data_IF_325170271579
#
_entry.id   IF_325170271579
#
_cell.length_a   1.000
_cell.length_b   1.000
_cell.length_c   1.000
_cell.angle_alpha   90.00
_cell.angle_beta   90.00
_cell.angle_gamma   90.00
#
_symmetry.space_group_name_H-M   'P 1'
#
loop_
_entity.id
_entity.type
_entity.pdbx_description
1 polymer ?
#
# COMPACT_ATOMS: atom_id res chain seq x y z
N UNK A 1 19.73 15.73 -25.53
CA UNK A 1 19.07 14.46 -24.65
C UNK A 1 19.79 15.01 -23.42
N UNK A 2 19.28 15.21 -22.27
CA UNK A 2 20.43 15.57 -20.89
C UNK A 2 20.23 14.33 -20.72
N UNK A 3 21.88 13.11 -20.60
CA UNK A 3 21.90 11.70 -19.82
C UNK A 3 21.77 11.45 -18.63
N UNK A 4 20.57 10.45 -18.54
CA UNK A 4 20.62 10.43 -16.88
C UNK A 4 22.12 10.62 -16.05
N UNK A 5 22.13 11.32 -15.16
CA UNK A 5 23.62 10.73 -14.05
C UNK A 5 23.53 10.02 -13.00
N UNK A 6 24.16 9.20 -12.92
CA UNK A 6 24.18 8.13 -11.88
C UNK A 6 24.72 9.40 -10.76
N UNK A 7 24.56 9.48 -9.96
CA UNK A 7 24.88 9.61 -8.11
C UNK A 7 25.14 8.62 -7.34
N UNK A 8 26.21 9.04 -6.26
CA UNK A 8 26.70 8.12 -5.47
C UNK A 8 25.65 8.20 -4.19
N UNK A 9 24.84 9.21 -4.31
CA UNK A 9 24.29 8.98 -2.84
C UNK A 9 23.23 10.43 -2.72
N UNK A 10 22.21 10.61 -2.15
CA UNK A 10 21.50 11.72 -2.12
C UNK A 10 22.04 12.60 -1.70
N UNK A 11 23.16 12.73 -0.87
CA UNK A 11 23.97 14.29 -0.70
C UNK A 11 24.42 14.91 -1.55
N UNK A 12 24.50 14.55 -2.57
CA UNK A 12 24.70 15.60 -4.28
C UNK A 12 23.94 15.99 -5.14
N UNK A 13 22.49 16.08 -4.23
CA UNK A 13 21.49 16.61 -4.96
C UNK A 13 20.38 17.58 -4.08
N UNK A 14 20.50 16.66 -2.41
CA UNK A 14 19.59 17.31 -1.81
C UNK A 14 19.40 18.38 -1.43
N UNK A 15 20.50 19.55 -2.02
CA UNK A 15 20.10 20.87 -1.96
C UNK A 15 19.67 21.41 -2.82
N UNK A 16 19.13 21.03 -4.02
CA UNK A 16 17.94 21.29 -5.08
C UNK A 16 17.06 21.29 -4.78
N UNK A 17 16.44 20.59 -3.30
CA UNK A 17 14.83 19.94 -2.90
C UNK A 17 14.91 20.25 -1.94
N UNK A 18 13.47 21.30 -1.57
CA UNK A 18 12.57 21.67 -0.50
C UNK A 18 12.36 20.16 0.62
N UNK A 19 11.64 19.29 -0.18
CA UNK A 19 10.50 18.27 0.24
C UNK A 19 11.38 16.71 -0.42
N UNK A 20 10.83 15.73 0.31
CA UNK A 20 11.26 14.38 0.08
C UNK A 20 10.35 13.30 -0.43
N UNK A 21 9.64 12.68 -1.00
CA UNK A 21 9.10 11.81 -0.88
C UNK A 21 9.45 10.29 -0.86
N UNK A 22 9.65 9.51 0.05
CA UNK A 22 10.01 8.58 0.43
C UNK A 22 9.40 7.31 0.73
N UNK A 23 9.85 6.00 -0.24
CA UNK A 23 9.28 5.10 -0.33
C UNK A 23 9.54 3.78 1.09
N UNK A 24 8.71 3.33 1.14
CA UNK A 24 8.98 2.67 3.03
C UNK A 24 9.32 1.05 1.97
N UNK A 25 8.75 0.43 1.33
CA UNK A 25 9.40 -0.94 1.41
C UNK A 25 10.25 -1.11 0.00
N UNK A 26 11.07 -2.01 0.66
CA UNK A 26 12.35 -2.20 -0.54
C UNK A 26 13.34 -0.71 -0.53
N UNK A 27 13.00 0.65 0.27
CA UNK A 27 13.53 1.59 0.51
C UNK A 27 14.33 1.97 1.65
N UNK A 28 13.41 1.65 2.88
CA UNK A 28 13.69 2.24 3.51
C UNK A 28 13.95 0.50 4.85
N UNK A 29 13.36 -0.07 4.57
CA UNK A 29 13.05 -1.48 5.30
C UNK A 29 12.76 -2.76 3.83
N UNK A 30 12.68 -3.70 4.46
CA UNK A 30 12.25 -5.01 3.61
C UNK A 30 11.54 -5.98 3.97
N UNK A 31 10.81 -5.42 5.06
CA UNK A 31 9.83 -6.48 5.50
C UNK A 31 10.96 -7.19 6.93
N UNK A 32 11.26 -7.02 7.16
CA UNK A 32 12.15 -7.55 8.04
C UNK A 32 12.98 -6.87 8.78
N UNK A 33 13.62 -6.04 8.33
CA UNK A 33 14.86 -4.86 8.88
C UNK A 33 14.53 -3.78 8.56
N UNK A 34 15.28 -2.84 8.86
CA UNK A 34 15.39 -1.55 8.50
C UNK A 34 16.60 -1.79 7.89
N UNK A 35 17.32 -0.70 6.69
CA UNK A 35 18.07 -0.63 6.49
C UNK A 35 18.91 0.63 6.49
N UNK A 36 19.92 0.36 7.64
CA UNK A 36 21.30 1.29 8.06
C UNK A 36 20.95 2.36 7.24
N UNK A 37 21.64 2.48 6.23
CA UNK A 37 21.96 3.58 5.16
C UNK A 37 20.66 4.33 4.60
N UNK A 38 19.72 3.68 4.91
CA UNK A 38 18.48 4.90 4.62
C UNK A 38 18.09 5.15 5.87
N UNK A 39 18.30 4.90 7.24
CA UNK A 39 18.11 5.95 8.07
C UNK A 39 19.20 6.77 8.36
N UNK A 40 20.48 6.69 7.84
CA UNK A 40 21.56 7.84 8.22
C UNK A 40 21.23 8.53 7.49
N UNK A 41 20.44 8.16 6.14
CA UNK A 41 19.84 9.35 5.02
C UNK A 41 18.63 10.09 5.92
N UNK A 42 17.32 9.62 6.30
CA UNK A 42 16.83 10.76 7.17
C UNK A 42 17.30 11.28 8.49
N UNK A 43 18.32 10.35 9.43
CA UNK A 43 18.93 11.43 10.21
C UNK A 43 19.60 12.61 9.26
N UNK A 44 20.25 12.37 8.41
CA UNK A 44 20.56 13.85 7.63
C UNK A 44 19.89 14.73 7.33
N UNK A 45 18.38 14.22 6.54
CA UNK A 45 17.63 15.48 5.98
C UNK A 45 17.07 15.73 7.17
N UNK A 46 16.22 15.49 8.63
CA UNK A 46 16.20 15.78 9.70
C UNK A 46 17.24 16.91 9.90
N UNK A 47 18.45 16.72 10.40
CA UNK A 47 19.71 17.50 10.70
C UNK A 47 20.01 18.93 9.75
N UNK A 48 19.20 18.52 8.47
CA UNK A 48 19.28 19.95 7.37
C UNK A 48 18.20 20.36 7.22
N UNK A 49 17.00 19.97 8.94
CA UNK A 49 15.53 20.76 8.36
C UNK A 49 14.69 20.27 7.05
N UNK A 50 15.43 19.20 6.35
CA UNK A 50 14.70 19.57 5.39
C UNK A 50 13.30 18.34 5.36
N UNK A 51 12.09 18.50 4.59
CA UNK A 51 10.88 18.39 4.43
C UNK A 51 10.57 16.65 3.75
N UNK A 52 10.27 15.94 4.47
CA UNK A 52 9.80 14.77 4.24
C UNK A 52 9.01 14.17 4.36
N UNK A 53 8.12 13.29 3.39
CA UNK A 53 7.40 12.49 3.73
C UNK A 53 7.23 10.61 3.42
N UNK A 54 7.18 9.59 4.21
CA UNK A 54 6.88 8.47 3.83
C UNK A 54 5.85 8.03 3.45
N UNK A 55 5.81 7.81 1.88
CA UNK A 55 4.52 6.97 1.08
C UNK A 55 5.04 5.56 0.82
N UNK A 56 3.84 5.28 1.59
CA UNK A 56 3.54 3.35 0.95
C UNK A 56 2.55 3.08 0.52
N UNK A 57 2.25 1.99 -0.12
CA UNK A 57 1.67 1.14 -0.96
C UNK A 57 0.97 0.42 -0.32
N UNK A 58 1.37 0.48 1.16
CA UNK A 58 0.61 -0.61 2.50
C UNK A 58 -0.77 -0.44 2.17
N UNK A 59 -1.76 -1.18 2.21
CA UNK A 59 -3.40 -1.26 2.30
C UNK A 59 -3.56 -0.70 3.39
N UNK A 60 -3.12 -0.11 4.38
CA UNK A 60 -3.37 -0.36 6.10
C UNK A 60 -3.25 1.14 6.25
N UNK A 61 -3.93 2.21 7.31
CA UNK A 61 -3.78 3.20 8.09
C UNK A 61 -2.38 3.56 7.97
N UNK A 62 -2.13 4.68 7.89
CA UNK A 62 -0.76 5.22 7.86
C UNK A 62 -0.73 4.79 9.87
N UNK A 63 -0.90 4.32 10.77
CA UNK A 63 -1.40 4.39 12.13
C UNK A 63 -0.74 3.45 12.35
N UNK A 64 -1.34 2.30 11.33
CA UNK A 64 -0.59 0.61 11.49
C UNK A 64 0.74 0.61 10.78
N UNK A 65 0.74 1.18 9.84
CA UNK A 65 2.42 1.11 9.52
C UNK A 65 3.37 1.90 10.63
N UNK A 66 3.19 3.02 11.19
CA UNK A 66 3.84 3.82 12.39
C UNK A 66 4.19 2.61 13.69
N UNK A 67 2.87 1.85 13.43
CA UNK A 67 3.33 0.68 14.80
C UNK A 67 4.24 -0.23 14.30
N UNK A 68 3.98 -0.40 12.94
CA UNK A 68 4.89 -1.75 12.27
C UNK A 68 6.53 -1.37 12.33
N UNK A 69 6.51 -0.01 11.76
CA UNK A 69 7.99 0.72 11.98
C UNK A 69 8.63 0.42 13.24
N UNK A 70 8.05 0.93 14.23
CA UNK A 70 8.28 0.84 15.57
C UNK A 70 9.33 -0.01 16.43
N UNK A 71 8.14 -1.67 15.85
CA UNK A 71 8.37 -2.76 16.21
C UNK A 71 9.69 -3.08 15.08
N UNK A 72 10.00 -2.48 14.72
CA UNK A 72 11.41 -2.50 13.65
C UNK A 72 12.45 -1.86 14.07
N UNK A 73 11.96 -0.90 15.33
CA UNK A 73 13.16 -0.37 16.50
C UNK A 73 13.50 1.18 15.07
N UNK A 74 12.54 1.55 14.73
CA UNK A 74 12.34 2.76 13.88
C UNK A 74 12.13 4.33 14.57
N UNK A 75 13.33 5.49 14.87
CA UNK A 75 13.01 6.32 15.80
C UNK A 75 11.69 6.59 15.32
N UNK A 76 10.79 7.36 16.91
CA UNK A 76 9.78 7.67 16.31
C UNK A 76 9.72 9.54 15.78
N UNK A 77 11.39 9.75 15.29
CA UNK A 77 10.94 11.14 14.98
C UNK A 77 10.79 10.88 13.50
N UNK A 78 11.18 10.43 12.79
CA UNK A 78 10.74 9.76 11.41
C UNK A 78 9.60 9.75 11.12
N UNK A 79 8.66 9.56 11.98
CA UNK A 79 7.56 8.62 11.84
C UNK A 79 6.14 9.46 11.66
N UNK A 80 6.73 11.15 11.99
CA UNK A 80 5.73 12.30 11.70
C UNK A 80 4.67 12.37 10.31
N UNK A 81 5.21 12.18 9.63
CA UNK A 81 4.64 12.36 8.32
C UNK A 81 4.82 10.70 7.39
N UNK A 82 3.80 9.94 7.84
CA UNK A 82 3.36 8.68 6.75
C UNK A 82 2.08 9.11 6.07
N UNK A 83 2.22 8.49 4.65
CA UNK A 83 0.85 8.47 4.22
C UNK A 83 0.56 7.40 3.50
N UNK A 84 -0.08 6.69 3.63
CA UNK A 84 -0.25 5.13 2.86
C UNK A 84 -1.39 5.21 1.95
N UNK A 85 -1.76 4.17 1.28
CA UNK A 85 -2.57 4.26 0.05
C UNK A 85 -3.77 3.78 1.02
N UNK A 86 -3.91 2.62 1.77
CA UNK A 86 -5.01 2.28 2.92
C UNK A 86 -5.48 3.74 3.65
N UNK A 87 -4.90 4.40 3.91
CA UNK A 87 -5.08 5.84 4.36
C UNK A 87 -6.03 6.78 3.28
N UNK A 88 -5.34 6.98 2.57
CA UNK A 88 -5.97 7.52 0.81
C UNK A 88 -7.66 6.54 1.09
N UNK A 89 -7.32 5.32 1.21
CA UNK A 89 -8.66 4.52 0.48
C UNK A 89 -9.45 4.69 1.53
N UNK A 90 -9.21 4.49 3.15
CA UNK A 90 -10.10 4.96 4.61
C UNK A 90 -10.94 6.24 4.23
N UNK A 91 -10.17 6.92 4.13
CA UNK A 91 -11.36 8.51 3.56
C UNK A 91 -12.11 8.55 2.84
N UNK A 92 -12.18 8.01 1.71
CA UNK A 92 -13.32 7.52 0.79
C UNK A 92 -14.12 6.63 1.21
N UNK A 93 -13.99 5.46 1.46
CA UNK A 93 -14.25 4.70 2.57
C UNK A 93 -16.06 5.08 3.26
N UNK A 94 -15.13 6.37 4.14
CA UNK A 94 -15.92 6.84 5.41
C UNK A 94 -17.01 7.47 4.85
N UNK A 95 -16.92 8.11 4.08
CA UNK A 95 -17.31 9.18 3.15
C UNK A 95 -18.52 8.51 1.98
N UNK A 96 -18.67 7.15 2.17
CA UNK A 96 -19.08 6.28 1.14
C UNK A 96 -19.11 6.31 -0.33
N UNK A 97 -18.30 6.88 -0.86
CA UNK A 97 -17.97 7.44 -1.89
C UNK A 97 -18.32 6.47 -3.20
N UNK A 98 -18.32 4.95 -2.82
CA UNK A 98 -18.24 4.13 -4.10
C UNK A 98 -19.53 3.15 -3.46
N UNK A 99 -20.44 3.78 -2.43
CA UNK A 99 -21.77 2.65 -1.50
C UNK A 99 -21.00 2.62 -0.21
N UNK A 100 -21.88 1.61 -0.11
CA UNK A 100 -21.75 1.66 1.75
C UNK A 100 -21.62 -0.08 1.62
N UNK A 101 -21.78 -0.45 1.03
CA UNK A 101 -21.48 -1.82 1.56
C UNK A 101 -20.68 -2.88 0.89
N UNK A 102 -19.68 -3.73 1.28
CA UNK A 102 -18.23 -4.04 0.81
C UNK A 102 -18.38 -5.70 0.74
N UNK A 103 -17.29 -6.48 -0.32
CA UNK A 103 -17.05 -7.30 -0.03
C UNK A 103 -15.59 -7.17 0.06
N UNK A 104 -14.96 -7.46 1.18
CA UNK A 104 -13.55 -7.40 1.29
C UNK A 104 -12.85 -9.05 0.97
N UNK A 105 -11.72 -8.50 -0.28
CA UNK A 105 -10.67 -9.16 -0.05
C UNK A 105 -9.31 -8.80 -0.06
N UNK A 106 -8.85 -9.46 1.36
CA UNK A 106 -7.42 -9.29 1.59
C UNK A 106 -7.34 -10.34 3.16
N UNK A 107 -6.15 -10.26 3.56
CA UNK A 107 -5.88 -10.67 4.80
C UNK A 107 -6.12 -10.24 6.26
N UNK A 108 -5.66 -10.92 6.79
CA UNK A 108 -6.72 -10.67 8.35
C UNK A 108 -5.96 -9.84 8.72
N UNK A 109 -4.79 -9.30 8.91
CA UNK A 109 -3.70 -8.44 8.99
C UNK A 109 -3.98 -6.90 8.70
N UNK A 110 -4.77 -7.17 7.20
CA UNK A 110 -5.25 -5.31 6.87
C UNK A 110 -6.68 -5.45 7.23
N UNK A 111 -7.23 -5.99 8.27
CA UNK A 111 -8.40 -5.60 8.78
C UNK A 111 -8.73 -4.21 9.59
N UNK A 112 -7.50 -3.81 9.77
CA UNK A 112 -6.90 -2.36 10.40
C UNK A 112 -7.55 -1.34 9.62
N UNK A 113 -7.90 -1.68 8.36
CA UNK A 113 -8.57 -0.92 7.12
C UNK A 113 -9.70 -0.51 7.64
N UNK A 114 -10.52 -1.36 7.81
CA UNK A 114 -12.04 -1.26 7.76
C UNK A 114 -12.56 -1.67 9.48
N UNK A 115 -12.02 -1.10 10.24
CA UNK A 115 -12.01 -0.94 11.72
C UNK A 115 -13.03 0.18 11.99
N UNK A 116 -14.20 0.10 12.51
CA UNK A 116 -15.30 0.74 12.69
C UNK A 116 -16.50 0.89 11.70
N UNK A 117 -15.77 0.19 10.34
CA UNK A 117 -16.85 -0.05 9.04
C UNK A 117 -17.42 -1.59 9.15
N UNK A 118 -17.39 -2.70 9.88
CA UNK A 118 -17.34 -4.06 9.80
C UNK A 118 -18.53 -4.14 9.23
N UNK A 119 -19.71 -3.85 10.27
CA UNK A 119 -21.24 -3.79 9.80
C UNK A 119 -21.46 -3.40 8.47
N UNK A 120 -20.23 -2.83 7.43
CA UNK A 120 -21.00 -2.61 5.98
C UNK A 120 -19.83 -3.55 5.31
N UNK A 121 -19.19 -4.86 5.73
CA UNK A 121 -18.97 -5.93 5.15
C UNK A 121 -20.06 -6.60 4.91
N UNK A 122 -20.30 -7.46 3.50
CA UNK A 122 -21.22 -8.25 3.28
C UNK A 122 -20.68 -9.48 2.12
N UNK A 123 -21.71 -10.03 1.81
CA UNK A 123 -21.36 -10.82 0.80
C UNK A 123 -20.86 -10.05 -0.54
N UNK A 124 -20.38 -11.09 -1.45
CA UNK A 124 -19.84 -10.61 -2.93
C UNK A 124 -21.41 -10.04 -3.71
N UNK A 125 -22.61 -11.16 -3.36
CA UNK A 125 -23.73 -10.64 -4.51
C UNK A 125 -24.57 -9.25 -3.58
N UNK A 126 -24.29 -8.96 -2.40
CA UNK A 126 -25.06 -7.87 -2.07
C UNK A 126 -24.42 -6.37 -2.12
N UNK A 127 -23.34 -6.68 -2.04
CA UNK A 127 -22.07 -5.66 -1.88
C UNK A 127 -22.44 -4.66 -3.24
N UNK A 128 -21.82 -2.97 -3.26
CA UNK A 128 -21.76 -2.27 -3.87
C UNK A 128 -20.80 -2.18 -4.48
N UNK A 129 -19.10 -2.42 -3.82
CA UNK A 129 -18.20 -2.53 -4.51
C UNK A 129 -17.67 -3.66 -3.60
N UNK A 130 -16.03 -3.87 -4.88
CA UNK A 130 -15.06 -5.17 -3.82
C UNK A 130 -13.77 -4.05 -3.38
N UNK A 131 -13.58 -4.35 -1.90
CA UNK A 131 -12.44 -3.66 -1.64
C UNK A 131 -11.58 -4.42 -1.15
N UNK A 132 -10.31 -4.81 -1.98
CA UNK A 132 -9.02 -5.51 -2.14
C UNK A 132 -7.91 -4.61 -1.75
N UNK A 133 -7.57 -5.47 -0.53
CA UNK A 133 -6.35 -4.95 0.23
C UNK A 133 -4.97 -6.29 -0.10
N UNK A 134 -5.81 -7.40 -0.92
CA UNK A 134 -4.27 -8.51 -0.69
C UNK A 134 -5.48 -9.22 -1.04
N UNK A 135 -4.64 -10.60 -0.80
CA UNK A 135 -5.03 -11.89 -1.15
C UNK A 135 -5.50 -12.64 0.14
N UNK A 136 -6.09 -13.50 0.38
CA UNK A 136 -6.97 -14.18 1.23
C UNK A 136 -5.82 -15.30 2.07
N UNK A 137 -5.48 -15.34 2.99
CA UNK A 137 -4.53 -15.93 3.50
C UNK A 137 -4.40 -17.21 3.30
N UNK A 138 -5.36 -18.11 3.01
CA UNK A 138 -4.97 -19.42 2.92
C UNK A 138 -5.22 -19.98 0.84
N UNK A 139 -5.10 -18.84 0.00
CA UNK A 139 -5.33 -18.81 -0.99
C UNK A 139 -4.09 -17.78 -2.23
N UNK A 140 -2.95 -17.42 -1.30
CA UNK A 140 -2.07 -16.58 -1.61
C UNK A 140 -1.30 -17.08 -3.31
N UNK A 141 -1.66 -18.38 -3.10
CA UNK A 141 -1.04 -18.76 -4.74
C UNK A 141 -2.15 -19.07 -5.89
N UNK A 142 -3.26 -19.31 -5.38
CA UNK A 142 -4.24 -19.32 -5.80
C UNK A 142 -4.85 -18.87 -7.16
N UNK A 143 -4.56 -18.31 -8.04
CA UNK A 143 -4.78 -17.22 -8.86
C UNK A 143 -6.09 -17.74 -9.62
N UNK A 144 -6.72 -19.00 -9.86
CA UNK A 144 -7.55 -19.12 -10.66
C UNK A 144 -8.41 -19.13 -10.00
N UNK A 145 -8.42 -19.73 -8.26
CA UNK A 145 -9.67 -18.82 -7.39
C UNK A 145 -9.80 -17.85 -7.16
N UNK A 146 -9.46 -16.79 -7.47
CA UNK A 146 -9.99 -15.28 -7.71
C UNK A 146 -10.38 -14.87 -9.00
N UNK A 147 -9.31 -15.53 -9.95
CA UNK A 147 -10.72 -14.99 -11.70
C UNK A 147 -11.61 -15.96 -11.33
N UNK A 148 -12.04 -17.30 -11.21
CA UNK A 148 -13.12 -17.78 -10.82
C UNK A 148 -14.04 -16.60 -9.98
N UNK A 149 -13.90 -16.44 -8.97
CA UNK A 149 -14.46 -15.21 -8.04
C UNK A 149 -15.02 -14.48 -8.60
N UNK A 150 -14.10 -13.58 -9.64
CA UNK A 150 -14.44 -11.97 -9.73
C UNK A 150 -14.92 -12.37 -10.79
N UNK A 151 -15.15 -12.96 -12.00
CA UNK A 151 -15.25 -13.29 -13.40
C UNK A 151 -17.22 -13.34 -13.32
N UNK A 152 -17.71 -13.55 -12.48
CA UNK A 152 -19.17 -13.35 -12.49
C UNK A 152 -19.16 -11.84 -11.71
N UNK A 153 -18.21 -11.01 -11.27
CA UNK A 153 -19.01 -9.62 -10.65
C UNK A 153 -18.35 -8.84 -11.48
N UNK A 154 -18.03 -8.86 -12.60
CA UNK A 154 -17.32 -7.33 -13.12
C UNK A 154 -18.02 -5.92 -13.06
N UNK A 155 -19.61 -6.22 -13.28
CA UNK A 155 -20.24 -5.16 -12.79
C UNK A 155 -20.20 -4.74 -12.05
N UNK A 156 -19.63 -5.03 -10.92
CA UNK A 156 -18.96 -4.07 -9.27
C UNK A 156 -17.87 -3.51 -9.87
N UNK A 157 -17.26 -2.44 -9.11
CA UNK A 157 -16.36 -1.40 -9.07
C UNK A 157 -15.24 -2.47 -8.06
N UNK A 158 -14.00 -2.18 -8.45
CA UNK A 158 -13.16 -3.34 -7.16
C UNK A 158 -12.28 -1.80 -6.51
N UNK A 159 -12.04 -1.21 -5.29
CA UNK A 159 -11.13 -0.60 -4.82
C UNK A 159 -10.10 -1.12 -4.80
N UNK A 160 -8.80 -1.30 -5.41
CA UNK A 160 -7.19 -1.63 -5.30
C UNK A 160 -6.52 -0.79 -4.00
N UNK A 161 -6.60 -1.06 -3.25
CA UNK A 161 -5.36 -0.22 -1.69
C UNK A 161 -3.95 -0.20 -1.72
N UNK A 162 -3.70 -1.32 -2.97
CA UNK A 162 -2.22 -1.70 -3.21
C UNK A 162 -2.08 -2.15 -4.44
N UNK A 163 -1.63 -1.03 -5.20
CA UNK A 163 -1.02 -1.38 -6.99
C UNK A 163 -0.40 -2.37 -7.31
N UNK A 164 1.07 -2.53 -6.23
CA UNK A 164 1.96 -3.44 -6.50
C UNK A 164 1.38 -4.64 -6.68
N UNK A 165 1.90 -4.99 -7.80
CA UNK A 165 1.57 -6.95 -8.45
C UNK A 165 2.44 -8.03 -7.22
N UNK A 166 3.42 -7.38 -6.82
CA UNK A 166 4.29 -8.06 -6.27
C UNK A 166 5.34 -7.86 -5.18
N UNK A 167 5.62 -7.83 -4.05
CA UNK A 167 6.43 -7.46 -3.03
C UNK A 167 7.53 -8.94 -2.54
N UNK A 168 8.44 -8.28 -2.44
CA UNK A 168 9.98 -8.92 -2.28
C UNK A 168 9.80 -9.26 -0.22
N UNK A 169 9.36 -10.52 0.33
CA UNK A 169 9.80 -9.86 2.07
C UNK A 169 10.89 -11.12 2.01
N UNK A 170 12.20 -10.69 2.19
CA UNK A 170 13.43 -11.21 2.16
C UNK A 170 13.69 -12.13 1.49
N UNK A 171 13.63 -13.46 1.25
CA UNK A 171 13.64 -14.17 -0.22
C UNK A 171 12.43 -14.96 -1.31
N UNK A 172 11.46 -14.47 -0.31
CA UNK A 172 10.12 -14.59 -1.19
C UNK A 172 9.34 -13.58 -1.36
N UNK A 173 8.81 -13.75 -2.56
CA UNK A 173 7.94 -13.05 -3.28
C UNK A 173 6.43 -13.17 -3.34
N UNK A 174 5.43 -12.29 -2.68
CA UNK A 174 3.94 -12.19 -2.17
C UNK A 174 3.05 -11.83 -2.94
N UNK A 175 1.89 -12.49 -4.02
CA UNK A 175 1.36 -11.77 -4.61
C UNK A 175 0.85 -9.81 -3.92
N UNK A 176 0.41 -9.22 -4.77
CA UNK A 176 -0.15 -7.78 -3.95
C UNK A 176 -1.92 -7.84 -4.53
N UNK A 177 -2.59 -6.57 -4.25
CA UNK A 177 -4.30 -6.15 -4.29
C UNK A 177 -3.54 -6.30 -5.80
N UNK A 178 -2.76 -5.62 -6.38
CA UNK A 178 -2.44 -5.22 -7.82
C UNK A 178 -2.34 -6.37 -8.68
N UNK A 179 -1.84 -7.81 -8.42
CA UNK A 179 -2.57 -8.78 -8.90
C UNK A 179 -3.59 -8.84 -9.23
N UNK A 180 -4.42 -9.21 -8.13
CA UNK A 180 -5.95 -9.21 -8.56
C UNK A 180 -6.87 -8.21 -8.98
N UNK A 181 -6.18 -6.92 -9.08
CA UNK A 181 -7.14 -5.93 -9.91
C UNK A 181 -6.78 -5.98 -10.95
N UNK A 182 -5.13 -6.68 -11.95
CA UNK A 182 -5.24 -6.67 -13.00
C UNK A 182 -5.46 -7.66 -13.31
N UNK A 183 -6.01 -8.90 -12.67
CA UNK A 183 -6.75 -9.89 -13.22
C UNK A 183 -8.39 -9.95 -13.23
N UNK A 184 -8.90 -9.00 -12.57
CA UNK A 184 -10.47 -8.51 -12.18
C UNK A 184 -10.27 -7.37 -14.19
N UNK A 185 -9.31 -6.31 -14.29
CA UNK A 185 -9.36 -5.36 -15.67
C UNK A 185 -9.46 -6.39 -16.87
N UNK A 186 -8.82 -7.40 -16.62
CA UNK A 186 -8.57 -8.79 -18.13
C UNK A 186 -9.96 -9.34 -17.71
N UNK A 187 -10.52 -9.30 -17.30
CA UNK A 187 -12.03 -9.89 -17.01
C UNK A 187 -12.96 -9.09 -17.51
N UNK A 188 -12.77 -7.66 -17.86
CA UNK A 188 -13.62 -6.27 -18.21
C UNK A 188 -14.48 -5.76 -17.01
N UNK A 189 -13.63 -5.98 -15.60
CA UNK A 189 -13.87 -5.18 -14.39
C UNK A 189 -13.40 -4.13 -14.62
N UNK A 190 -14.36 -2.79 -13.87
CA UNK A 190 -13.62 -1.79 -12.91
C UNK A 190 -12.53 -1.25 -12.21
N UNK A 191 -11.45 -1.03 -12.08
CA UNK A 191 -10.14 -0.59 -10.91
C UNK A 191 -10.67 0.76 -10.24
N UNK A 192 -10.88 1.05 -9.21
CA UNK A 192 -9.74 2.39 -8.76
C UNK A 192 -8.77 2.14 -7.88
N UNK A 193 -7.46 2.56 -8.10
CA UNK A 193 -6.30 2.36 -7.73
C UNK A 193 -5.90 3.61 -6.99
N UNK A 194 -5.37 3.13 -5.19
CA UNK A 194 -4.88 4.08 -4.65
C UNK A 194 -3.88 3.39 -4.31
N UNK A 195 -2.81 4.67 -4.63
CA UNK A 195 -1.22 4.10 -4.12
C UNK A 195 -0.28 5.17 -5.12
N UNK A 196 0.89 4.60 -4.97
CA UNK A 196 2.08 5.03 -6.17
C UNK A 196 1.74 4.43 -7.48
N UNK A 197 2.16 4.65 -8.82
CA UNK A 197 2.11 4.31 -9.95
C UNK A 197 3.37 3.66 -9.97
#
# INVERSE_FOLDING_TARGET
MMGTKLIKGLSEIQSKYDAFLIDLWGVIHNGIQLYPSAIDVLKNLNALNKKFVLLSNAPRPSKSVEKYLLNLKMDKVFLKNIFTSGEAALQTLKNNVYGKKFYHIGPQRDKDLIFGLEKNQTSLEKSDFILCTGLFENKEKSLDYYKNLLSQHTKLKMICTNPDLIVHRGLQTEYCAGTLASIFEKLGGKVVYFGKP
#
